data_IF_000181467875
#
_entry.id   IF_000181467875
#
_cell.length_a   1.000
_cell.length_b   1.000
_cell.length_c   1.000
_cell.angle_alpha   90.00
_cell.angle_beta   90.00
_cell.angle_gamma   90.00
#
_symmetry.space_group_name_H-M   'P 1'
#
loop_
_entity.id
_entity.type
_entity.pdbx_description
1 polymer ?
#
# COMPACT_ATOMS: atom_id res chain seq x y z
N UNK A 1 21.79 -6.80 11.16
CA UNK A 1 20.56 -6.86 11.73
C UNK A 1 19.86 -7.01 10.21
N UNK A 2 19.23 -8.16 9.83
CA UNK A 2 18.54 -8.67 8.25
C UNK A 2 17.40 -7.66 8.42
N UNK A 3 17.40 -6.63 7.84
CA UNK A 3 16.11 -6.42 7.13
C UNK A 3 15.37 -7.57 6.22
N UNK A 4 14.66 -8.11 7.01
CA UNK A 4 13.67 -8.71 5.98
C UNK A 4 12.74 -8.04 5.21
N UNK A 5 13.12 -7.20 4.02
CA UNK A 5 12.57 -6.75 3.38
C UNK A 5 11.99 -7.42 2.19
N UNK A 6 10.80 -8.00 1.92
CA UNK A 6 10.19 -8.72 1.43
C UNK A 6 10.26 -8.27 -0.19
N UNK A 7 11.04 -9.31 -1.19
CA UNK A 7 11.77 -8.15 -2.42
C UNK A 7 10.92 -7.86 -3.17
N UNK A 8 9.67 -8.25 -3.15
CA UNK A 8 8.19 -7.58 -3.78
C UNK A 8 7.99 -6.15 -3.49
N UNK A 9 7.54 -5.99 -1.95
CA UNK A 9 7.77 -4.76 -1.74
C UNK A 9 8.88 -3.45 -1.98
N UNK A 10 10.29 -3.88 -2.06
CA UNK A 10 11.43 -3.02 -2.32
C UNK A 10 11.06 -2.60 -4.44
N UNK A 11 10.92 -3.16 -4.86
CA UNK A 11 10.46 -3.21 -5.83
C UNK A 11 9.82 -2.25 -6.67
N UNK A 12 8.77 -2.74 -5.92
CA UNK A 12 7.25 -1.74 -6.30
C UNK A 12 7.60 -0.11 -6.07
N UNK A 13 8.45 -0.18 -4.48
CA UNK A 13 8.67 1.14 -4.51
C UNK A 13 9.42 2.07 -5.14
N UNK A 14 10.52 1.27 -5.54
CA UNK A 14 11.80 1.66 -6.42
C UNK A 14 10.86 2.17 -7.92
N UNK A 15 10.34 1.08 -8.41
CA UNK A 15 9.14 1.56 -9.39
C UNK A 15 8.60 2.90 -9.31
N UNK A 16 7.87 3.29 -8.12
CA UNK A 16 7.20 4.32 -7.80
C UNK A 16 8.04 5.69 -7.94
N UNK A 17 9.30 5.64 -7.49
CA UNK A 17 10.18 6.27 -7.07
C UNK A 17 10.24 7.35 -8.26
N UNK A 18 11.24 6.01 -9.53
CA UNK A 18 11.84 6.35 -10.48
C UNK A 18 10.41 6.99 -11.65
N UNK A 19 9.38 6.57 -11.38
CA UNK A 19 8.11 6.60 -12.52
C UNK A 19 7.65 8.00 -12.20
N UNK A 20 7.96 8.64 -11.18
CA UNK A 20 7.29 10.65 -10.81
C UNK A 20 8.82 11.34 -11.17
N UNK A 21 10.10 10.71 -10.67
CA UNK A 21 11.20 11.74 -10.61
C UNK A 21 11.75 11.73 -11.83
N UNK A 22 12.02 10.78 -12.34
CA UNK A 22 12.90 10.06 -13.78
C UNK A 22 12.22 9.91 -14.70
N UNK A 23 10.72 9.54 -14.78
CA UNK A 23 9.73 9.61 -16.45
C UNK A 23 10.01 10.57 -16.88
N UNK A 24 10.38 11.92 -16.58
CA UNK A 24 10.48 12.77 -17.19
C UNK A 24 11.69 13.34 -18.39
N UNK A 25 12.78 12.12 -17.55
CA UNK A 25 14.16 11.88 -18.20
C UNK A 25 14.16 10.61 -19.38
N UNK A 26 13.28 9.67 -19.14
CA UNK A 26 13.07 8.43 -19.57
C UNK A 26 12.70 8.98 -21.73
N UNK A 27 13.66 8.17 -22.25
CA UNK A 27 13.57 8.00 -23.97
C UNK A 27 12.30 7.68 -24.13
N UNK A 28 11.83 6.11 -23.68
CA UNK A 28 10.63 5.45 -23.67
C UNK A 28 9.73 5.60 -22.42
N UNK A 29 8.68 5.14 -22.42
CA UNK A 29 7.84 5.06 -21.28
C UNK A 29 6.45 4.32 -21.77
N UNK A 30 6.69 3.22 -20.72
CA UNK A 30 5.42 2.11 -20.58
C UNK A 30 4.07 2.63 -20.39
N UNK A 31 3.21 2.27 -20.79
CA UNK A 31 1.60 2.69 -20.05
C UNK A 31 1.14 1.20 -19.76
N UNK A 32 0.92 1.36 -18.63
CA UNK A 32 0.19 -0.12 -18.09
C UNK A 32 -1.16 0.66 -17.46
N UNK A 33 -2.34 0.11 -17.58
CA UNK A 33 -3.43 0.03 -17.14
C UNK A 33 -3.79 -0.91 -15.93
N UNK A 34 -3.93 -0.60 -14.38
CA UNK A 34 -4.06 -0.79 -13.18
C UNK A 34 -5.25 -1.43 -13.21
N UNK A 35 -5.51 -2.73 -13.08
CA UNK A 35 -6.58 -4.04 -13.58
C UNK A 35 -7.76 -3.29 -12.71
N UNK A 36 -8.99 -2.34 -13.66
CA UNK A 36 -10.03 -2.23 -13.11
C UNK A 36 -10.27 -0.73 -12.96
N UNK A 37 -8.83 -0.24 -13.29
CA UNK A 37 -8.83 1.64 -13.06
C UNK A 37 -8.96 1.94 -14.53
N UNK A 38 -8.98 3.57 -14.85
CA UNK A 38 -9.18 4.40 -15.70
C UNK A 38 -8.24 5.27 -15.71
N UNK A 39 -7.60 4.85 -14.62
CA UNK A 39 -5.88 5.68 -14.42
C UNK A 39 -4.59 5.05 -15.02
N UNK A 40 -4.06 5.48 -16.04
CA UNK A 40 -2.87 5.30 -17.05
C UNK A 40 -1.54 5.27 -15.88
N UNK A 41 -0.90 4.61 -15.69
CA UNK A 41 -0.08 4.55 -15.10
C UNK A 41 1.38 4.30 -16.27
N UNK A 42 2.14 5.34 -16.25
CA UNK A 42 3.70 5.81 -17.06
C UNK A 42 4.85 4.91 -16.05
N UNK A 43 5.20 3.96 -16.44
CA UNK A 43 6.15 3.16 -16.27
C UNK A 43 7.86 3.22 -17.33
N UNK A 44 8.77 3.04 -16.64
CA UNK A 44 10.11 3.15 -17.96
C UNK A 44 9.78 1.78 -18.49
N UNK A 45 10.49 1.72 -19.59
CA UNK A 45 10.30 0.75 -20.82
C UNK A 45 11.51 0.06 -20.34
N UNK A 46 11.11 -1.52 -21.00
CA UNK A 46 11.91 -2.27 -20.75
C UNK A 46 13.25 -2.05 -21.34
N UNK A 47 14.55 -2.54 -20.12
CA UNK A 47 15.97 -1.55 -20.86
C UNK A 47 16.85 -0.33 -20.87
N UNK A 48 16.01 0.28 -20.12
CA UNK A 48 15.88 2.07 -20.38
C UNK A 48 16.87 2.29 -18.92
N UNK A 49 17.45 3.45 -19.69
CA UNK A 49 18.04 4.21 -18.86
C UNK A 49 17.86 5.36 -18.01
N UNK A 50 17.69 5.61 -16.79
CA UNK A 50 17.44 7.05 -16.35
C UNK A 50 18.46 7.27 -15.31
N UNK A 51 19.48 8.37 -15.05
CA UNK A 51 20.27 8.42 -14.39
C UNK A 51 19.74 9.53 -13.19
N UNK A 52 20.02 9.64 -12.00
CA UNK A 52 19.95 10.63 -11.09
C UNK A 52 20.78 10.62 -10.62
N UNK A 53 20.73 12.11 -10.17
CA UNK A 53 22.15 12.74 -9.35
C UNK A 53 21.87 12.73 -7.94
N UNK A 54 22.41 12.48 -7.03
CA UNK A 54 22.72 12.35 -5.35
C UNK A 54 23.81 12.78 -5.03
N UNK A 55 23.88 14.21 -4.28
CA UNK A 55 25.26 14.61 -3.59
C UNK A 55 26.31 14.50 -4.87
N UNK A 56 26.20 15.34 -5.75
CA UNK A 56 27.31 14.91 -6.90
C UNK A 56 27.47 13.83 -7.67
N UNK A 57 27.24 12.50 -7.00
CA UNK A 57 26.87 11.18 -7.62
C UNK A 57 25.74 11.26 -9.05
N UNK A 58 26.24 10.87 -10.00
CA UNK A 58 25.57 10.41 -11.17
C UNK A 58 25.34 8.41 -10.99
N UNK A 59 24.21 8.33 -10.56
CA UNK A 59 23.76 7.16 -10.38
C UNK A 59 22.52 6.88 -11.17
N UNK A 60 23.11 5.75 -12.09
CA UNK A 60 22.17 4.74 -13.43
C UNK A 60 21.12 3.60 -13.23
N UNK A 61 19.98 3.95 -13.31
CA UNK A 61 18.90 3.33 -12.89
C UNK A 61 18.64 2.67 -14.45
N UNK A 62 18.34 0.54 -14.37
CA UNK A 62 18.02 -0.53 -15.79
C UNK A 62 17.33 -0.88 -15.51
N UNK A 63 16.08 -1.03 -16.10
CA UNK A 63 15.33 -1.74 -16.15
C UNK A 63 15.33 -3.25 -16.36
N UNK A 64 14.95 -4.34 -16.12
CA UNK A 64 15.30 -5.79 -16.56
C UNK A 64 14.06 -6.55 -16.67
N UNK A 65 14.10 -7.41 -17.65
CA UNK A 65 13.20 -8.88 -17.31
C UNK A 65 13.91 -10.17 -17.61
N UNK A 66 13.94 -11.45 -16.58
CA UNK A 66 14.61 -11.89 -16.42
C UNK A 66 13.01 -13.40 -17.05
N UNK A 67 13.67 -13.68 -18.42
CA UNK A 67 12.37 -15.37 -18.94
C UNK A 67 12.71 -16.05 -18.30
N UNK A 68 12.55 -17.03 -17.83
CA UNK A 68 13.28 -18.17 -16.80
C UNK A 68 12.22 -19.27 -17.66
N UNK A 69 12.14 -20.25 -19.35
CA UNK A 69 11.52 -20.83 -19.48
C UNK A 69 11.75 -22.57 -18.71
N UNK A 70 11.03 -22.63 -17.90
CA UNK A 70 11.22 -24.42 -17.40
C UNK A 70 10.21 -25.47 -17.88
N UNK A 71 10.94 -25.70 -18.30
CA UNK A 71 9.65 -26.88 -19.57
C UNK A 71 9.10 -28.02 -18.62
N UNK A 72 7.62 -28.35 -19.39
CA UNK A 72 6.91 -28.89 -19.30
C UNK A 72 5.95 -28.71 -18.22
N UNK A 73 5.63 -27.36 -17.74
CA UNK A 73 4.15 -26.79 -17.01
C UNK A 73 4.47 -25.12 -17.46
N UNK A 74 3.47 -24.82 -18.46
CA UNK A 74 3.36 -23.39 -19.04
C UNK A 74 3.67 -22.53 -17.71
N UNK A 75 4.24 -22.27 -16.87
CA UNK A 75 4.20 -20.79 -15.73
C UNK A 75 5.30 -19.89 -16.25
N UNK A 76 5.14 -18.70 -17.28
CA UNK A 76 6.54 -18.21 -17.66
C UNK A 76 6.39 -17.50 -16.33
N UNK A 77 7.26 -17.51 -15.75
CA UNK A 77 7.80 -16.71 -14.52
C UNK A 77 8.45 -15.65 -14.38
N UNK A 78 7.99 -14.61 -15.25
CA UNK A 78 8.54 -13.29 -15.66
C UNK A 78 8.74 -12.33 -14.05
N UNK A 79 10.40 -12.52 -13.75
CA UNK A 79 10.91 -11.60 -12.70
C UNK A 79 11.39 -10.34 -13.48
N UNK A 80 10.94 -8.82 -12.93
CA UNK A 80 11.51 -7.98 -13.36
C UNK A 80 12.17 -7.06 -12.37
N UNK A 81 13.32 -6.74 -12.74
CA UNK A 81 14.47 -5.97 -11.82
C UNK A 81 14.87 -4.95 -12.30
N UNK A 82 15.65 -4.55 -10.88
CA UNK A 82 16.54 -3.06 -11.78
C UNK A 82 17.54 -2.85 -11.10
N UNK A 83 18.13 -2.72 -12.01
CA UNK A 83 20.24 -2.77 -11.71
C UNK A 83 20.21 -1.30 -11.42
N UNK A 84 21.36 -1.05 -10.78
CA UNK A 84 22.03 0.05 -10.03
C UNK A 84 23.41 0.16 -11.19
N UNK A 85 24.12 1.34 -11.38
CA UNK A 85 25.35 1.50 -12.26
C UNK A 85 25.84 2.74 -10.91
N UNK A 86 27.10 2.71 -10.85
CA UNK A 86 27.36 3.93 -10.28
C UNK A 86 29.34 3.89 -9.93
N UNK A 87 29.55 5.06 -10.19
CA UNK A 87 31.25 4.61 -9.77
C UNK A 87 31.38 4.33 -8.18
N UNK A 88 32.57 3.30 -8.52
CA UNK A 88 32.84 2.71 -6.73
C UNK A 88 33.22 3.35 -5.54
N UNK A 89 33.40 4.88 -5.84
CA UNK A 89 33.72 5.81 -4.61
C UNK A 89 32.46 5.81 -4.03
N UNK A 90 31.29 5.99 -4.61
CA UNK A 90 30.37 6.38 -3.98
C UNK A 90 29.63 5.12 -3.42
N UNK A 91 29.88 3.63 -3.28
CA UNK A 91 29.31 2.56 -2.75
C UNK A 91 28.80 2.83 -1.51
N UNK A 92 29.13 3.03 -0.58
CA UNK A 92 28.49 2.88 0.93
C UNK A 92 27.62 4.01 0.66
N UNK A 93 27.66 5.30 -0.06
CA UNK A 93 26.57 6.38 0.37
C UNK A 93 25.33 5.95 -0.58
N UNK A 94 25.94 5.07 -1.45
CA UNK A 94 24.63 4.53 -2.37
C UNK A 94 24.01 3.56 -2.07
N UNK A 95 24.58 2.88 -1.16
CA UNK A 95 24.32 1.59 -0.44
C UNK A 95 23.30 1.88 0.81
N UNK A 96 23.83 2.54 1.51
CA UNK A 96 23.46 3.03 3.11
C UNK A 96 22.06 4.19 3.00
N UNK A 97 22.74 5.39 2.26
CA UNK A 97 22.03 6.60 2.03
C UNK A 97 20.56 6.62 1.25
N UNK A 98 21.06 6.37 -0.54
CA UNK A 98 20.53 6.80 -1.62
C UNK A 98 19.39 5.35 -1.85
N UNK A 99 19.58 4.24 -1.29
CA UNK A 99 18.77 3.24 -1.64
C UNK A 99 17.79 3.64 -0.52
N UNK A 100 17.60 3.87 1.07
CA UNK A 100 16.86 4.06 1.80
C UNK A 100 16.17 5.05 1.27
N UNK A 101 16.44 6.37 0.98
CA UNK A 101 15.54 7.27 0.89
C UNK A 101 14.83 6.66 -0.65
N UNK A 102 15.35 6.46 -1.97
CA UNK A 102 14.66 5.99 -2.92
C UNK A 102 13.10 5.21 -2.26
N UNK A 103 13.89 4.02 -1.21
CA UNK A 103 12.46 3.19 -0.63
C UNK A 103 11.67 4.03 -0.38
N UNK A 104 11.89 5.08 0.40
CA UNK A 104 11.25 5.86 1.34
C UNK A 104 10.63 6.79 0.72
N UNK A 105 11.04 7.46 -0.25
CA UNK A 105 9.90 8.34 -0.63
C UNK A 105 9.30 7.25 -1.75
N UNK A 106 9.27 6.26 -2.61
CA UNK A 106 8.97 5.56 -2.90
C UNK A 106 7.41 4.50 -2.77
N UNK A 107 8.01 4.58 -1.04
CA UNK A 107 6.68 4.18 -0.13
C UNK A 107 5.53 5.20 -0.14
N UNK A 108 6.34 6.38 0.23
CA UNK A 108 5.48 7.43 0.20
C UNK A 108 4.34 7.73 -0.96
N UNK A 109 5.13 7.88 -2.32
CA UNK A 109 4.14 7.75 -3.38
C UNK A 109 2.96 7.04 -3.70
N UNK A 110 3.67 5.26 -3.28
CA UNK A 110 2.96 4.27 -3.29
C UNK A 110 1.80 4.75 -2.37
N UNK A 111 1.44 4.86 -1.20
CA UNK A 111 0.77 5.42 -0.20
C UNK A 111 0.33 6.83 -0.49
N UNK A 112 0.27 7.74 -1.36
CA UNK A 112 -0.64 8.69 -1.74
C UNK A 112 -1.28 8.36 -3.14
N UNK A 113 -0.76 7.35 -4.08
CA UNK A 113 -1.42 6.71 -5.13
C UNK A 113 -2.51 5.53 -5.23
N UNK A 114 -2.08 4.95 -3.65
CA UNK A 114 -3.13 3.79 -3.68
C UNK A 114 -4.51 4.06 -3.29
N UNK A 115 -5.15 3.15 -4.40
CA UNK A 115 -6.30 3.53 -4.20
C UNK A 115 -7.15 2.99 -3.06
N UNK A 116 -7.60 3.03 -1.68
CA UNK A 116 -8.32 2.42 -0.75
C UNK A 116 -9.31 1.68 -1.47
N UNK A 117 -9.17 0.22 -0.33
CA UNK A 117 -10.15 -1.20 -0.78
C UNK A 117 -11.08 -0.54 -0.37
N UNK A 118 -12.20 -1.35 -0.85
CA UNK A 118 -13.36 -2.20 0.04
C UNK A 118 -13.27 -4.14 0.02
N UNK A 119 -12.96 -4.75 1.04
CA UNK A 119 -13.04 -5.99 0.99
C UNK A 119 -14.39 -6.76 1.66
N UNK A 120 -14.44 -7.70 1.20
CA UNK A 120 -16.07 -8.10 1.69
C UNK A 120 -15.85 -10.11 1.33
N UNK A 121 -15.87 -10.73 2.79
CA UNK A 121 -15.83 -12.24 2.37
C UNK A 121 -16.54 -13.16 1.74
N UNK A 122 -16.52 -13.73 0.93
CA UNK A 122 -17.24 -14.43 -0.78
C UNK A 122 -17.02 -15.97 -0.03
N UNK A 123 -18.35 -16.24 0.83
CA UNK A 123 -18.09 -17.82 1.44
C UNK A 123 -18.04 -18.78 0.38
N UNK A 124 -17.83 -18.61 -0.65
CA UNK A 124 -17.58 -19.23 -2.17
C UNK A 124 -16.64 -19.45 -2.83
N UNK A 125 -15.71 -18.60 -2.67
CA UNK A 125 -14.27 -18.54 -3.57
C UNK A 125 -12.81 -19.18 -2.65
N UNK A 126 -11.93 -19.58 -3.53
CA UNK A 126 -10.76 -20.04 -3.09
C UNK A 126 -9.78 -19.01 -2.11
N UNK A 127 -10.58 -17.55 -2.89
CA UNK A 127 -9.65 -16.51 -1.71
C UNK A 127 -10.66 -15.93 -0.91
N UNK A 128 -9.97 -15.88 -0.21
CA UNK A 128 -10.69 -15.45 1.55
C UNK A 128 -11.32 -14.20 1.71
N UNK A 129 -10.83 -13.56 0.90
CA UNK A 129 -11.49 -11.71 0.72
C UNK A 129 -11.26 -11.49 -0.96
N UNK A 130 -12.69 -10.86 -1.52
CA UNK A 130 -12.75 -10.31 -2.62
C UNK A 130 -12.84 -8.64 -2.21
N UNK A 131 -12.23 -7.82 -3.11
CA UNK A 131 -12.17 -6.47 -3.47
C UNK A 131 -12.34 -5.97 -4.12
N UNK A 132 -13.36 -4.55 -3.75
CA UNK A 132 -13.47 -3.37 -4.80
C UNK A 132 -13.07 -1.81 -4.54
N UNK A 133 -12.69 -1.31 -5.26
CA UNK A 133 -11.95 0.08 -5.01
C UNK A 133 -12.84 0.56 -4.11
N UNK A 134 -12.63 1.24 -2.95
CA UNK A 134 -13.40 2.32 -2.11
C UNK A 134 -13.05 3.89 -2.39
N UNK A 135 -14.31 4.21 -2.97
CA UNK A 135 -14.50 5.30 -3.20
C UNK A 135 -15.93 5.83 -2.62
N UNK A 136 -16.08 6.73 -2.05
CA UNK A 136 -16.61 7.13 -0.78
C UNK A 136 -16.06 8.78 -0.18
N UNK A 137 -17.70 9.90 -0.65
CA UNK A 137 -17.24 11.03 -0.75
C UNK A 137 -17.18 11.32 0.92
N UNK A 138 -17.76 10.45 1.72
CA UNK A 138 -18.08 11.54 3.40
C UNK A 138 -16.45 11.45 3.52
N UNK A 139 -16.41 12.85 4.46
CA UNK A 139 -15.74 12.93 5.49
C UNK A 139 -16.31 13.29 6.50
N UNK A 140 -15.34 13.93 7.80
CA UNK A 140 -15.71 13.78 9.31
C UNK A 140 -16.48 15.27 9.36
N UNK A 141 -16.24 15.95 7.81
CA UNK A 141 -16.78 17.58 7.89
C UNK A 141 -18.26 17.21 7.34
N UNK A 142 -18.25 16.40 6.38
CA UNK A 142 -19.87 16.01 5.93
C UNK A 142 -20.75 15.44 7.17
N UNK A 143 -20.35 14.84 7.64
CA UNK A 143 -20.96 14.01 9.30
C UNK A 143 -21.81 15.55 9.55
N UNK A 144 -23.34 14.84 9.71
CA UNK A 144 -24.26 15.22 10.45
C UNK A 144 -23.83 14.73 12.02
N UNK A 145 -23.12 16.07 12.55
CA UNK A 145 -22.91 15.50 14.50
C UNK A 145 -22.16 16.96 14.96
N UNK A 146 -22.32 16.71 16.60
CA UNK A 146 -22.23 17.74 17.15
C UNK A 146 -20.58 17.78 17.22
N UNK A 147 -19.79 19.23 16.91
CA UNK A 147 -18.81 19.39 16.49
C UNK A 147 -17.47 18.86 17.97
N UNK A 148 -17.84 19.19 19.13
CA UNK A 148 -16.98 18.58 20.08
C UNK A 148 -16.91 17.15 20.09
N UNK A 149 -17.95 16.24 20.05
CA UNK A 149 -17.45 15.04 19.59
C UNK A 149 -17.85 14.37 18.46
N UNK A 150 -17.41 15.34 17.12
CA UNK A 150 -16.87 15.29 15.98
C UNK A 150 -15.32 15.18 16.42
N UNK A 151 -14.98 16.49 16.92
CA UNK A 151 -13.45 16.22 17.34
C UNK A 151 -12.94 15.62 18.25
N UNK A 152 -13.41 14.79 19.26
CA UNK A 152 -13.24 13.92 20.66
C UNK A 152 -12.89 12.51 19.49
N UNK A 153 -14.17 12.16 18.74
CA UNK A 153 -13.68 11.12 17.71
C UNK A 153 -12.35 10.79 17.23
N UNK A 154 -12.10 11.94 16.05
CA UNK A 154 -10.87 12.26 15.37
C UNK A 154 -10.11 12.40 16.43
N UNK A 155 -9.44 12.82 17.16
CA UNK A 155 -8.69 13.28 18.09
C UNK A 155 -8.37 11.82 18.60
N UNK A 156 -9.18 11.16 18.86
CA UNK A 156 -8.39 9.51 19.29
C UNK A 156 -8.22 8.88 18.16
N UNK A 157 -8.52 8.41 17.25
CA UNK A 157 -8.61 8.36 16.16
C UNK A 157 -7.07 8.43 15.61
N UNK A 158 -6.35 9.63 15.27
CA UNK A 158 -5.30 9.81 15.49
C UNK A 158 -4.22 9.71 15.97
N UNK A 159 -4.57 9.91 17.65
CA UNK A 159 -3.62 9.72 18.45
C UNK A 159 -3.49 8.09 18.55
N UNK A 160 -4.66 6.98 18.22
CA UNK A 160 -4.72 5.53 18.07
C UNK A 160 -3.87 5.26 16.96
N UNK A 161 -3.26 5.55 15.72
CA UNK A 161 -2.56 5.53 14.53
C UNK A 161 -1.19 6.04 14.67
N UNK A 162 -1.18 7.17 15.79
CA UNK A 162 0.10 7.38 15.91
C UNK A 162 0.91 6.92 17.55
N UNK A 163 0.18 5.56 18.05
CA UNK A 163 0.74 5.34 19.31
C UNK A 163 1.52 3.86 19.04
N UNK A 164 1.46 3.21 17.73
CA UNK A 164 2.37 2.02 17.67
C UNK A 164 3.33 1.81 18.83
N UNK A 165 4.02 2.59 18.63
CA UNK A 165 5.71 2.49 19.64
C UNK A 165 5.12 2.92 20.86
N UNK A 166 4.38 3.30 21.42
CA UNK A 166 3.79 3.33 22.82
C UNK A 166 3.21 1.92 23.31
N UNK A 167 2.47 1.26 22.40
CA UNK A 167 1.84 0.35 22.97
C UNK A 167 2.68 -1.38 22.74
N UNK A 168 3.63 -1.32 21.96
CA UNK A 168 4.93 -1.84 21.73
C UNK A 168 5.83 -1.67 22.79
N UNK A 169 6.28 -0.57 23.59
CA UNK A 169 7.11 -0.88 24.51
C UNK A 169 6.22 -0.57 25.95
N UNK A 170 4.90 -1.07 26.08
CA UNK A 170 4.61 -1.19 27.33
C UNK A 170 4.18 -2.99 27.17
N UNK A 171 3.79 -4.09 25.83
CA UNK A 171 4.05 -5.05 25.48
C UNK A 171 2.22 -4.90 25.57
N UNK A 172 1.47 -4.03 25.01
CA UNK A 172 0.05 -4.35 24.67
C UNK A 172 -0.14 -4.22 23.15
N UNK A 173 -1.19 -5.34 23.00
CA UNK A 173 -1.66 -5.44 21.35
C UNK A 173 -2.23 -4.39 20.95
N UNK A 174 -1.33 -3.48 20.06
CA UNK A 174 -1.67 -2.55 19.16
C UNK A 174 -3.41 -2.67 18.54
N UNK A 175 -4.44 -2.16 19.34
CA UNK A 175 -5.68 -2.75 18.71
C UNK A 175 -6.65 -1.78 19.48
N UNK A 176 -7.83 -1.53 18.77
CA UNK A 176 -8.99 -0.30 19.35
C UNK A 176 -10.03 -0.62 18.61
N UNK A 177 -11.62 -0.53 19.63
CA UNK A 177 -12.80 -0.98 19.27
C UNK A 177 -13.56 0.27 19.41
N UNK A 178 -14.78 -0.04 18.17
CA UNK A 178 -15.83 1.44 18.24
C UNK A 178 -17.19 0.56 18.37
N UNK A 179 -17.91 1.29 18.78
CA UNK A 179 -19.16 0.66 18.65
C UNK A 179 -20.07 1.67 18.40
N UNK A 180 -20.82 1.61 17.44
CA UNK A 180 -21.31 2.56 16.99
C UNK A 180 -23.28 2.49 16.69
N UNK A 181 -23.94 2.67 17.51
CA UNK A 181 -25.02 2.15 17.74
C UNK A 181 -25.95 3.40 17.56
N UNK A 182 -27.39 3.55 17.36
CA UNK A 182 -28.50 4.46 17.29
C UNK A 182 -29.44 3.74 15.58
N UNK A 183 -30.37 4.58 15.75
CA UNK A 183 -31.35 4.15 15.04
C UNK A 183 -30.74 3.47 13.48
N UNK A 184 -31.65 2.91 12.43
CA UNK A 184 -31.21 2.77 11.13
C UNK A 184 -31.19 4.22 10.39
N UNK A 185 -30.31 4.43 9.34
CA UNK A 185 -30.21 5.34 8.58
C UNK A 185 -29.46 7.12 9.25
N UNK A 186 -28.84 6.69 10.73
CA UNK A 186 -28.14 7.84 11.26
C UNK A 186 -27.07 7.87 10.84
N UNK A 187 -26.71 7.34 9.85
CA UNK A 187 -24.91 7.93 8.86
C UNK A 187 -23.97 6.93 9.81
N UNK A 188 -24.45 5.83 10.48
CA UNK A 188 -23.29 4.95 11.28
C UNK A 188 -21.81 4.38 9.71
N UNK A 189 -22.78 4.04 8.85
CA UNK A 189 -21.89 3.47 8.23
C UNK A 189 -21.28 4.25 6.81
N UNK A 190 -21.81 6.03 7.01
CA UNK A 190 -21.16 6.73 6.42
C UNK A 190 -20.15 7.68 7.17
N UNK A 191 -20.15 7.21 8.71
CA UNK A 191 -18.84 7.65 9.59
C UNK A 191 -17.84 6.56 9.91
N UNK A 192 -18.12 5.39 9.19
CA UNK A 192 -17.22 4.24 8.87
C UNK A 192 -16.69 4.70 7.96
N UNK A 193 -16.82 5.21 6.70
CA UNK A 193 -16.48 5.61 5.74
C UNK A 193 -15.36 6.92 5.63
N UNK A 194 -16.15 7.74 6.21
CA UNK A 194 -15.24 9.45 7.00
C UNK A 194 -13.81 8.54 7.55
N UNK A 195 -14.12 7.81 8.67
CA UNK A 195 -13.12 7.21 9.25
C UNK A 195 -11.69 6.13 8.09
N UNK A 196 -12.25 5.27 7.62
CA UNK A 196 -11.56 5.12 6.37
C UNK A 196 -10.99 6.42 5.67
N UNK A 197 -11.73 7.27 5.05
CA UNK A 197 -11.25 8.78 4.59
C UNK A 197 -10.07 8.97 5.01
N UNK A 198 -10.36 9.58 6.88
CA UNK A 198 -9.47 10.08 7.63
C UNK A 198 -8.29 9.29 7.50
N UNK A 199 -8.20 7.90 8.14
CA UNK A 199 -6.82 7.16 8.24
C UNK A 199 -6.35 6.91 7.36
N UNK A 200 -7.06 6.97 5.65
CA UNK A 200 -6.60 6.46 4.79
C UNK A 200 -5.80 4.78 4.55
N UNK A 201 -7.27 4.09 5.54
CA UNK A 201 -7.44 2.71 5.41
C UNK A 201 -8.18 2.27 4.34
N UNK A 202 -8.00 0.74 4.48
CA UNK A 202 -8.70 -0.06 3.47
C UNK A 202 -9.93 -0.52 4.44
N UNK A 203 -11.48 -0.84 4.00
CA UNK A 203 -12.05 -1.09 5.12
C UNK A 203 -12.67 -2.61 4.40
N UNK A 204 -12.72 -3.64 5.61
CA UNK A 204 -13.08 -4.82 5.65
C UNK A 204 -14.12 -4.93 6.11
N UNK A 205 -15.41 -5.36 5.33
CA UNK A 205 -16.31 -5.75 5.59
C UNK A 205 -17.00 -7.36 5.46
N UNK A 206 -17.20 -7.66 7.00
CA UNK A 206 -17.32 -8.87 7.49
C UNK A 206 -18.72 -9.37 7.81
N UNK A 207 -19.15 -10.47 7.07
CA UNK A 207 -20.70 -10.77 6.76
C UNK A 207 -20.53 -11.71 7.51
N UNK A 208 -20.98 -11.72 8.78
CA UNK A 208 -20.97 -13.06 9.88
C UNK A 208 -21.64 -14.17 9.75
N UNK A 209 -22.79 -13.56 8.40
CA UNK A 209 -23.78 -15.10 8.33
C UNK A 209 -23.04 -15.96 7.20
N UNK A 210 -22.36 -15.11 6.35
CA UNK A 210 -21.34 -15.84 5.56
C UNK A 210 -20.51 -16.78 6.23
N UNK A 211 -19.99 -17.17 7.46
CA UNK A 211 -19.14 -17.47 8.21
C UNK A 211 -19.81 -18.71 8.35
N UNK A 212 -18.86 -19.91 8.08
CA UNK A 212 -19.55 -20.96 8.75
C UNK A 212 -18.91 -22.21 10.39
N UNK A 213 -17.65 -20.94 10.30
CA UNK A 213 -17.13 -21.67 12.01
C UNK A 213 -16.30 -20.99 12.24
N UNK A 214 -15.99 -21.42 13.67
CA UNK A 214 -15.49 -19.99 14.83
C UNK A 214 -13.60 -20.56 13.90
N UNK A 215 -13.31 -21.36 13.18
CA UNK A 215 -11.94 -21.62 12.22
C UNK A 215 -11.78 -20.79 11.32
N UNK A 216 -13.07 -20.26 10.43
CA UNK A 216 -12.94 -19.70 8.87
C UNK A 216 -13.38 -18.42 10.05
N UNK A 217 -13.89 -18.11 10.86
CA UNK A 217 -14.05 -16.60 11.50
C UNK A 217 -12.32 -16.44 11.93
N UNK A 218 -11.46 -17.19 12.39
CA UNK A 218 -9.95 -16.95 13.23
C UNK A 218 -9.21 -16.40 11.73
N UNK A 219 -9.51 -17.47 11.18
CA UNK A 219 -8.37 -17.75 9.55
C UNK A 219 -8.39 -15.99 8.50
N UNK A 220 -10.28 -15.66 8.63
CA UNK A 220 -10.41 -14.71 8.18
C UNK A 220 -9.70 -13.09 9.14
N UNK A 221 -9.81 -13.40 10.36
CA UNK A 221 -9.24 -11.83 11.13
C UNK A 221 -7.80 -12.24 11.16
N UNK A 222 -7.16 -13.25 10.85
CA UNK A 222 -5.66 -13.20 11.01
C UNK A 222 -5.22 -12.83 9.38
N UNK A 223 -5.89 -12.82 8.09
CA UNK A 223 -5.70 -12.57 7.04
C UNK A 223 -5.57 -11.06 6.83
N UNK A 224 -5.95 -10.28 7.80
CA UNK A 224 -5.94 -8.94 8.15
C UNK A 224 -4.83 -8.60 8.26
N UNK A 225 -3.96 -9.46 9.08
CA UNK A 225 -2.98 -8.84 9.55
C UNK A 225 -1.16 -9.00 9.66
N UNK A 226 -1.32 -9.42 7.64
CA UNK A 226 -0.11 -10.08 7.08
C UNK A 226 0.43 -9.41 5.96
#
# INVERSE_FOLDING_TARGET
MSNNLRPHNAYAAIEAYLSVHLAKEAKRLRAETVNGGSKLVLSMDEHERVTDEFHGAKIQWISGKLVQRESKYLLELERKYYKLVFHKKYRDMVTDIYLEQVIKVGREIQMRNRKRKLYTNNGHSKTTWSHIVFEHPATFGSLAMEAAKKQEIMDDLLLFRDSKDFYARIGKAWKRGYLLYGPPGTGKSTMIAAIANLLDYDVYDLELTSVRDNIELRRLLAETLL
#
